data_IF_450884261705
#
_entry.id   IF_450884261705
#
_cell.length_a   1.000
_cell.length_b   1.000
_cell.length_c   1.000
_cell.angle_alpha   90.00
_cell.angle_beta   90.00
_cell.angle_gamma   90.00
#
_symmetry.space_group_name_H-M   'P 1'
#
loop_
_entity.id
_entity.type
_entity.pdbx_description
1 polymer ?
#
# COMPACT_ATOMS: atom_id res chain seq x y z
N UNK A 1 75.50 0.95 73.83
CA UNK A 1 75.47 2.56 74.32
C UNK A 1 73.82 2.65 74.11
N UNK A 2 73.40 2.81 75.35
CA UNK A 2 73.14 2.34 77.22
C UNK A 2 72.14 2.21 77.37
N UNK A 3 71.85 1.79 78.41
CA UNK A 3 71.22 1.66 79.61
C UNK A 3 70.55 2.81 79.56
N UNK A 4 69.21 2.87 80.15
CA UNK A 4 68.84 3.27 81.31
C UNK A 4 66.92 3.22 81.67
N UNK A 5 66.33 2.21 82.40
CA UNK A 5 66.14 2.70 83.81
C UNK A 5 65.15 3.25 84.10
N UNK A 6 64.21 3.70 84.79
CA UNK A 6 63.18 4.20 85.40
C UNK A 6 61.61 3.93 85.31
N UNK A 7 60.67 3.31 85.57
CA UNK A 7 59.95 3.97 86.94
C UNK A 7 59.20 4.82 86.46
N UNK A 8 58.17 5.36 86.79
CA UNK A 8 56.65 4.47 87.57
C UNK A 8 55.71 5.93 87.48
N UNK A 9 54.69 5.25 88.12
CA UNK A 9 53.51 6.35 88.64
C UNK A 9 53.24 7.49 88.16
N UNK A 10 52.64 8.52 87.75
CA UNK A 10 51.16 8.24 88.27
C UNK A 10 49.91 8.63 87.92
N UNK A 11 49.11 9.17 88.38
CA UNK A 11 47.48 9.79 87.76
C UNK A 11 46.87 9.88 86.73
N UNK A 12 45.89 8.41 87.07
CA UNK A 12 44.36 8.95 87.74
C UNK A 12 44.11 10.04 86.52
N UNK A 13 42.48 10.13 86.38
CA UNK A 13 41.39 9.07 86.86
C UNK A 13 40.21 9.54 85.78
N UNK A 14 39.20 8.89 86.18
CA UNK A 14 37.70 9.21 85.47
C UNK A 14 36.96 8.32 84.21
N UNK A 15 36.24 8.06 84.98
CA UNK A 15 34.56 7.84 84.93
C UNK A 15 34.34 6.76 83.55
N UNK A 16 33.41 6.27 83.30
CA UNK A 16 32.75 5.64 84.63
C UNK A 16 30.95 4.58 83.66
N UNK A 17 30.72 3.97 84.61
CA UNK A 17 29.51 3.21 84.61
C UNK A 17 28.91 2.47 83.19
N UNK A 18 29.01 1.28 83.40
CA UNK A 18 27.53 -0.20 83.90
C UNK A 18 26.75 -0.27 83.03
N UNK A 19 26.94 -1.17 82.88
CA UNK A 19 26.03 -2.32 83.37
C UNK A 19 24.52 -2.71 82.19
N UNK A 20 24.57 -4.50 81.92
CA UNK A 20 23.00 -4.68 82.39
C UNK A 20 22.91 -6.31 81.90
N UNK A 21 22.45 -6.64 82.01
CA UNK A 21 22.42 -8.30 82.38
C UNK A 21 21.34 -8.77 80.60
N UNK A 22 21.33 -9.95 80.40
CA UNK A 22 20.53 -11.03 79.91
C UNK A 22 18.73 -10.99 79.60
N UNK A 23 18.27 -11.15 78.15
CA UNK A 23 17.31 -10.88 78.18
C UNK A 23 16.67 -12.47 77.25
N UNK A 24 16.04 -12.83 77.16
CA UNK A 24 15.34 -14.17 77.03
C UNK A 24 15.03 -14.99 75.55
N UNK A 25 15.48 -15.87 74.91
CA UNK A 25 15.14 -16.32 73.10
C UNK A 25 13.36 -15.71 72.96
N UNK A 26 13.95 -15.15 71.75
CA UNK A 26 12.20 -14.96 71.16
C UNK A 26 11.82 -15.79 69.90
N UNK A 27 10.74 -16.44 70.12
CA UNK A 27 10.29 -17.74 69.07
C UNK A 27 10.62 -16.91 67.58
N UNK A 28 11.62 -18.06 66.87
CA UNK A 28 11.57 -17.62 65.49
C UNK A 28 9.72 -17.28 64.64
N UNK A 29 10.00 -16.22 64.43
CA UNK A 29 8.45 -15.94 63.14
C UNK A 29 8.96 -16.74 62.10
N UNK A 30 8.14 -17.94 61.62
CA UNK A 30 8.34 -18.02 60.65
C UNK A 30 7.87 -17.07 59.56
N UNK A 31 8.80 -16.32 58.93
CA UNK A 31 8.41 -15.07 57.79
C UNK A 31 7.71 -15.73 56.58
N UNK A 32 6.76 -16.02 56.48
CA UNK A 32 5.89 -16.88 55.12
C UNK A 32 6.38 -15.90 54.26
N UNK A 33 6.48 -16.49 53.67
CA UNK A 33 7.07 -15.98 51.85
C UNK A 33 5.82 -16.23 51.16
N UNK A 34 5.33 -14.88 51.45
CA UNK A 34 4.47 -13.76 50.68
C UNK A 34 4.85 -13.75 48.81
N UNK A 35 5.27 -14.89 49.10
CA UNK A 35 5.58 -14.80 46.99
C UNK A 35 4.77 -13.99 46.05
N UNK A 36 5.55 -12.63 46.10
CA UNK A 36 4.70 -11.44 45.58
C UNK A 36 3.82 -11.99 44.57
N UNK A 37 2.60 -11.96 43.95
CA UNK A 37 1.59 -12.26 43.17
C UNK A 37 1.62 -11.34 42.17
N UNK A 38 2.56 -12.21 41.01
CA UNK A 38 3.38 -11.89 40.28
C UNK A 38 1.50 -11.28 39.74
N UNK A 39 1.51 -9.99 38.79
CA UNK A 39 0.31 -8.84 38.89
C UNK A 39 0.12 -9.58 37.14
N UNK A 40 -1.62 -9.79 36.83
CA UNK A 40 -2.08 -10.51 35.81
C UNK A 40 -1.72 -9.72 34.41
N UNK A 41 -1.20 -8.75 34.58
CA UNK A 41 -0.55 -7.92 33.53
C UNK A 41 0.78 -8.74 33.21
N UNK A 42 1.56 -8.35 34.19
CA UNK A 42 3.15 -9.33 33.94
C UNK A 42 3.16 -10.50 33.15
N UNK A 43 2.38 -11.37 33.84
CA UNK A 43 2.01 -12.44 33.43
C UNK A 43 1.47 -12.71 31.92
N UNK A 44 0.57 -11.71 31.69
CA UNK A 44 0.00 -11.37 30.11
C UNK A 44 0.87 -11.24 29.18
N UNK A 45 2.11 -10.61 29.81
CA UNK A 45 3.27 -9.94 29.01
C UNK A 45 4.31 -10.62 28.50
N UNK A 46 4.96 -11.32 29.71
CA UNK A 46 5.67 -12.59 29.67
C UNK A 46 5.08 -13.68 28.42
N UNK A 47 3.79 -13.84 28.52
CA UNK A 47 3.06 -15.64 27.71
C UNK A 47 3.15 -14.19 26.54
N UNK A 48 2.38 -13.05 26.27
CA UNK A 48 2.51 -12.45 24.84
C UNK A 48 4.10 -12.33 23.85
N UNK A 49 4.80 -12.24 25.14
CA UNK A 49 6.20 -12.29 24.60
C UNK A 49 6.96 -13.67 24.29
N UNK A 50 6.84 -14.49 25.01
CA UNK A 50 6.52 -16.07 24.29
C UNK A 50 5.74 -16.60 23.37
N UNK A 51 4.87 -16.28 23.38
CA UNK A 51 3.77 -16.79 22.33
C UNK A 51 3.33 -15.90 21.13
N UNK A 52 3.53 -14.84 21.01
CA UNK A 52 3.10 -14.01 20.05
C UNK A 52 3.79 -13.99 18.91
N UNK A 53 5.23 -14.15 19.09
CA UNK A 53 6.15 -14.48 17.31
C UNK A 53 5.69 -15.70 17.10
N UNK A 54 5.64 -16.69 17.63
CA UNK A 54 5.15 -18.02 16.93
C UNK A 54 3.63 -18.41 16.35
N UNK A 55 2.60 -17.19 17.59
CA UNK A 55 1.48 -17.02 16.93
C UNK A 55 1.65 -16.31 15.34
N UNK A 56 2.34 -15.30 15.35
CA UNK A 56 2.21 -14.38 13.77
C UNK A 56 3.21 -14.85 13.03
N UNK A 57 4.10 -15.65 13.18
CA UNK A 57 4.37 -16.65 12.57
C UNK A 57 3.94 -17.81 11.89
N UNK A 58 2.90 -18.37 12.36
CA UNK A 58 2.15 -19.24 12.13
C UNK A 58 0.91 -19.25 11.54
N UNK A 59 0.28 -20.41 11.05
CA UNK A 59 -0.05 -20.52 9.96
C UNK A 59 -1.49 -20.03 10.51
N UNK A 60 -2.18 -20.36 11.59
CA UNK A 60 -3.54 -19.67 12.32
C UNK A 60 -3.31 -18.50 12.31
N UNK A 61 -2.62 -17.65 12.28
CA UNK A 61 -2.60 -16.09 11.77
C UNK A 61 -3.49 -16.16 10.73
N UNK A 62 -2.52 -16.28 9.74
CA UNK A 62 -3.09 -16.15 8.55
C UNK A 62 -4.00 -16.80 8.32
N UNK A 63 -4.68 -17.84 8.96
CA UNK A 63 -6.45 -18.34 8.08
C UNK A 63 -6.72 -16.95 8.78
N UNK A 64 -6.81 -16.75 10.35
CA UNK A 64 -7.40 -15.68 11.07
C UNK A 64 -8.06 -14.56 9.66
N UNK A 65 -6.90 -13.92 9.52
CA UNK A 65 -6.64 -12.87 8.43
C UNK A 65 -7.78 -13.13 7.21
N UNK A 66 -7.40 -14.67 6.78
CA UNK A 66 -8.17 -14.83 5.53
C UNK A 66 -9.55 -14.78 5.36
N UNK A 67 -9.93 -15.36 6.75
CA UNK A 67 -11.36 -15.19 7.34
C UNK A 67 -12.16 -13.78 7.20
N UNK A 68 -10.96 -13.22 8.18
CA UNK A 68 -11.61 -11.73 8.44
C UNK A 68 -11.61 -10.64 7.10
N UNK A 69 -10.74 -10.94 6.13
CA UNK A 69 -10.39 -10.49 4.51
C UNK A 69 -11.83 -11.00 3.65
N UNK A 70 -12.17 -12.47 3.78
CA UNK A 70 -13.22 -13.19 3.07
C UNK A 70 -14.70 -12.78 3.61
N UNK A 71 -14.79 -12.48 4.52
CA UNK A 71 -15.59 -11.94 5.56
C UNK A 71 -16.39 -10.10 5.01
N UNK A 72 -15.06 -9.90 4.75
CA UNK A 72 -15.08 -8.20 4.45
C UNK A 72 -15.43 -8.01 2.85
N UNK A 73 -14.94 -8.95 2.16
CA UNK A 73 -15.14 -9.09 0.96
C UNK A 73 -17.12 -9.32 0.80
N UNK A 74 -17.26 -10.52 1.27
CA UNK A 74 -18.65 -10.61 1.29
C UNK A 74 -19.57 -9.56 1.75
N UNK A 75 -19.35 -8.74 2.87
CA UNK A 75 -19.91 -7.53 3.45
C UNK A 75 -19.98 -6.43 2.88
N UNK A 76 -18.98 -6.30 1.41
CA UNK A 76 -18.99 -5.64 0.76
C UNK A 76 -19.71 -4.95 -0.54
N UNK A 77 -20.28 -7.04 -0.84
CA UNK A 77 -20.76 -7.28 -1.65
C UNK A 77 -22.33 -7.03 -1.48
N UNK A 78 -22.66 -7.45 0.18
CA UNK A 78 -23.40 -7.58 0.06
C UNK A 78 -24.76 -5.50 0.56
N UNK A 79 -23.01 -4.79 1.18
CA UNK A 79 -23.48 -3.31 0.54
C UNK A 79 -23.71 -2.51 -0.26
N UNK A 80 -23.12 -3.06 -1.60
CA UNK A 80 -23.34 -2.94 -3.04
C UNK A 80 -24.95 -2.92 -3.54
N UNK A 81 -24.83 -3.92 -2.76
CA UNK A 81 -26.34 -4.71 -3.48
C UNK A 81 -27.46 -3.95 -2.88
N UNK A 82 -27.31 -3.35 -1.91
CA UNK A 82 -28.39 -2.64 -0.51
C UNK A 82 -27.37 -1.61 0.06
N UNK A 83 -27.45 -0.09 -0.56
CA UNK A 83 -26.52 0.93 -0.26
C UNK A 83 -27.40 1.76 1.40
N UNK A 84 -28.25 1.64 1.09
CA UNK A 84 -29.05 2.53 2.52
C UNK A 84 -28.95 1.27 3.65
N UNK A 85 -28.53 0.55 4.34
CA UNK A 85 -28.54 0.09 5.32
C UNK A 85 -27.70 0.81 6.30
N UNK A 86 -27.86 1.30 7.71
CA UNK A 86 -27.43 1.97 8.56
C UNK A 86 -25.76 1.28 9.01
N UNK A 87 -26.02 -0.18 8.73
CA UNK A 87 -25.27 -1.11 9.84
C UNK A 87 -24.14 -1.15 9.00
N UNK A 88 -23.51 -0.59 7.77
CA UNK A 88 -22.24 -0.85 6.83
C UNK A 88 -21.19 0.30 7.57
N UNK A 89 -21.88 1.36 7.96
CA UNK A 89 -20.29 2.05 8.79
C UNK A 89 -19.97 1.48 10.02
N UNK A 90 -21.06 0.70 10.74
CA UNK A 90 -20.77 0.01 11.83
C UNK A 90 -19.73 -1.31 11.09
N UNK A 91 -20.09 -1.77 10.70
CA UNK A 91 -19.04 -2.85 9.95
C UNK A 91 -17.74 -2.68 9.62
N UNK A 92 -17.47 -1.75 8.60
CA UNK A 92 -16.31 -0.86 7.71
C UNK A 92 -15.15 -0.70 9.28
N UNK A 93 -16.26 0.17 10.13
CA UNK A 93 -15.19 0.76 11.39
C UNK A 93 -14.69 -0.56 12.19
N UNK A 94 -15.35 -1.88 12.10
CA UNK A 94 -15.13 -2.67 12.92
C UNK A 94 -14.06 -3.65 11.90
N UNK A 95 -14.24 -3.64 10.89
CA UNK A 95 -13.10 -4.32 10.17
C UNK A 95 -11.84 -3.57 9.83
N UNK A 96 -11.85 -2.26 10.14
CA UNK A 96 -10.87 -1.01 9.65
C UNK A 96 -9.98 -1.52 10.93
N UNK A 97 -10.38 -1.55 12.62
CA UNK A 97 -9.80 -1.36 13.71
C UNK A 97 -9.60 -3.45 13.69
N UNK A 98 -10.13 -4.41 12.86
CA UNK A 98 -9.60 -5.29 12.63
C UNK A 98 -8.09 -5.65 12.05
N UNK A 99 -7.88 -4.98 11.06
CA UNK A 99 -7.09 -4.83 9.88
C UNK A 99 -5.50 -3.68 10.49
N UNK A 100 -6.23 -2.46 11.73
CA UNK A 100 -5.22 -2.11 12.17
C UNK A 100 -4.46 -2.85 13.24
N UNK A 101 -5.27 -3.84 13.98
CA UNK A 101 -4.40 -4.40 14.88
C UNK A 101 -3.85 -5.69 14.49
N UNK A 102 -4.15 -6.17 12.84
CA UNK A 102 -3.30 -6.74 12.47
C UNK A 102 -1.81 -6.24 12.10
N UNK A 103 -1.85 -5.22 11.29
CA UNK A 103 -0.67 -4.35 11.05
C UNK A 103 -0.18 -4.24 12.51
N UNK A 104 -0.60 -3.69 13.58
CA UNK A 104 0.26 -3.56 14.65
C UNK A 104 0.73 -4.89 15.22
N UNK A 105 -0.34 -5.71 15.03
CA UNK A 105 0.72 -7.20 15.45
C UNK A 105 1.61 -7.54 15.17
N UNK A 106 1.69 -7.50 13.40
CA UNK A 106 2.85 -7.91 12.56
C UNK A 106 3.52 -7.50 12.63
N UNK A 107 3.81 -5.63 12.78
CA UNK A 107 4.86 -4.65 13.14
C UNK A 107 6.01 -5.19 14.98
N UNK A 108 5.05 -5.51 15.46
CA UNK A 108 5.51 -5.32 16.54
C UNK A 108 5.97 -6.89 16.81
N UNK A 109 6.21 -7.90 16.33
CA UNK A 109 6.14 -9.24 16.16
C UNK A 109 6.90 -9.61 15.46
N UNK A 110 7.10 -9.17 14.28
CA UNK A 110 7.69 -9.08 12.81
C UNK A 110 8.62 -8.25 12.30
N UNK A 111 8.61 -6.93 13.10
CA UNK A 111 9.82 -6.04 12.87
C UNK A 111 10.95 -6.16 12.66
N UNK A 112 11.37 -7.13 13.75
CA UNK A 112 12.93 -7.35 13.69
C UNK A 112 13.27 -8.14 12.66
N UNK A 113 12.34 -9.12 11.98
CA UNK A 113 12.73 -9.95 11.16
C UNK A 113 12.87 -9.48 10.05
N UNK A 114 12.01 -8.45 9.13
CA UNK A 114 11.84 -7.88 8.31
C UNK A 114 12.81 -7.36 7.35
N UNK A 115 14.31 -6.58 8.52
CA UNK A 115 15.18 -5.83 8.32
C UNK A 115 16.13 -7.46 7.23
N UNK A 116 16.30 -8.49 7.34
CA UNK A 116 16.82 -9.64 6.93
C UNK A 116 16.48 -9.59 5.93
N UNK A 117 17.59 -9.78 4.97
CA UNK A 117 17.49 -9.88 3.08
C UNK A 117 16.23 -10.85 2.82
N UNK A 118 15.90 -12.56 3.25
CA UNK A 118 14.89 -13.07 3.43
C UNK A 118 13.72 -12.51 3.67
N UNK A 119 13.88 -11.21 4.30
CA UNK A 119 11.90 -10.87 4.58
C UNK A 119 11.57 -9.93 3.35
N UNK A 120 12.32 -9.50 2.09
CA UNK A 120 12.38 -8.09 1.49
C UNK A 120 10.34 -8.60 0.79
N UNK A 121 10.18 -9.78 0.47
CA UNK A 121 8.61 -9.86 -0.28
C UNK A 121 7.57 -9.77 0.98
N UNK A 122 8.00 -10.00 2.63
CA UNK A 122 7.36 -9.97 3.46
C UNK A 122 6.92 -8.41 3.67
N UNK A 123 8.60 -7.75 3.47
CA UNK A 123 8.16 -5.89 3.55
C UNK A 123 7.27 -5.62 2.92
N UNK A 124 6.77 -5.76 1.34
CA UNK A 124 6.09 -5.28 0.39
C UNK A 124 4.53 -5.39 1.02
N UNK A 125 4.61 -6.46 1.21
CA UNK A 125 2.96 -6.87 1.93
C UNK A 125 2.68 -5.76 2.94
N UNK A 126 3.63 -6.07 4.07
CA UNK A 126 3.32 -4.97 4.83
C UNK A 126 3.51 -3.65 4.97
N UNK A 127 4.00 -2.54 3.89
CA UNK A 127 3.98 -1.58 3.13
C UNK A 127 2.62 -1.55 2.64
N UNK A 128 2.17 -2.47 1.35
CA UNK A 128 0.51 -2.58 0.92
C UNK A 128 -0.17 -2.74 1.99
N UNK A 129 -0.49 -3.66 3.25
CA UNK A 129 -1.16 -3.60 4.09
C UNK A 129 -1.10 -2.40 4.78
N UNK A 130 0.19 -1.76 5.34
CA UNK A 130 -0.18 -0.35 5.73
C UNK A 130 -0.78 0.57 5.02
N UNK A 131 -0.73 0.52 3.64
CA UNK A 131 -1.16 1.80 2.98
C UNK A 131 -2.78 1.71 2.71
N UNK A 132 -2.83 0.74 2.52
CA UNK A 132 -4.89 0.19 3.03
C UNK A 132 -5.47 0.71 4.33
N UNK A 133 -4.64 0.22 5.27
CA UNK A 133 -5.16 0.72 6.66
C UNK A 133 -5.09 2.41 6.92
N UNK A 134 -4.03 3.40 6.27
CA UNK A 134 -4.36 4.70 5.99
C UNK A 134 -4.98 4.91 5.08
N UNK A 135 -5.01 4.17 3.63
CA UNK A 135 -6.55 4.87 3.30
C UNK A 135 -7.53 4.41 3.57
N UNK A 136 -7.96 3.58 4.84
CA UNK A 136 -9.09 3.21 5.59
C UNK A 136 -9.43 4.20 6.38
N UNK A 137 -8.51 4.47 6.54
CA UNK A 137 -8.22 5.77 8.30
C UNK A 137 -8.76 6.86 7.61
N UNK A 138 -8.49 7.34 6.28
CA UNK A 138 -8.67 8.37 5.20
C UNK A 138 -9.90 8.55 5.41
N UNK A 139 -10.41 7.19 4.81
CA UNK A 139 -12.14 7.31 4.35
C UNK A 139 -13.17 7.62 5.61
N UNK A 140 -12.51 7.02 6.86
CA UNK A 140 -13.36 7.33 7.90
C UNK A 140 -13.44 8.62 8.21
N UNK A 141 -12.47 9.23 8.83
CA UNK A 141 -12.10 10.44 9.49
C UNK A 141 -12.25 11.71 8.06
N UNK A 142 -12.33 11.73 6.68
CA UNK A 142 -12.53 12.71 6.16
C UNK A 142 -13.75 13.57 6.07
N UNK A 143 -14.39 12.53 6.32
CA UNK A 143 -16.43 13.10 6.64
C UNK A 143 -16.63 13.74 7.47
N UNK A 144 -15.63 13.19 9.04
CA UNK A 144 -16.06 13.77 9.82
C UNK A 144 -15.05 15.27 10.58
N UNK A 145 -14.27 15.39 9.28
CA UNK A 145 -13.52 16.72 9.54
C UNK A 145 -13.96 18.20 8.40
N UNK A 146 -14.40 17.21 6.99
CA UNK A 146 -14.64 18.45 6.05
C UNK A 146 -15.83 17.64 5.22
N UNK A 147 -17.12 18.42 5.58
CA UNK A 147 -18.00 17.85 4.50
C UNK A 147 -18.14 18.46 3.17
N UNK A 148 -17.36 19.58 2.91
CA UNK A 148 -17.39 19.95 1.48
C UNK A 148 -16.71 18.46 1.20
N UNK A 149 -15.51 17.86 1.17
CA UNK A 149 -15.00 16.74 0.74
C UNK A 149 -15.69 15.90 0.45
N UNK A 150 -16.27 15.41 0.71
CA UNK A 150 -17.40 14.35 0.92
C UNK A 150 -18.08 14.28 -0.60
N UNK A 151 -18.42 15.38 -1.52
CA UNK A 151 -18.61 15.75 -2.83
C UNK A 151 -17.44 15.50 -3.59
N UNK A 152 -16.74 14.60 -3.16
CA UNK A 152 -15.35 15.54 -4.52
C UNK A 152 -14.85 14.34 -4.94
N UNK A 153 -14.66 14.26 -6.25
CA UNK A 153 -14.05 12.83 -7.06
C UNK A 153 -12.72 12.44 -6.22
N UNK A 154 -12.21 12.81 -5.32
CA UNK A 154 -11.16 12.32 -5.00
C UNK A 154 -11.96 11.06 -3.82
N UNK A 155 -12.59 12.02 -2.93
CA UNK A 155 -13.88 10.60 -2.21
C UNK A 155 -14.14 9.27 -2.68
N UNK A 156 -14.66 9.46 -3.88
CA UNK A 156 -15.23 8.65 -4.92
C UNK A 156 -13.81 7.50 -5.05
N UNK A 157 -12.64 8.33 -5.03
CA UNK A 157 -11.68 7.53 -5.29
C UNK A 157 -11.06 6.15 -3.94
N UNK A 158 -11.33 7.54 -2.83
CA UNK A 158 -10.77 6.58 -1.37
C UNK A 158 -11.58 5.95 -1.26
N UNK A 159 -12.94 5.47 -1.90
CA UNK A 159 -13.88 4.63 -1.48
C UNK A 159 -13.30 3.39 -2.66
N UNK A 160 -12.98 3.58 -3.91
CA UNK A 160 -12.48 2.40 -4.86
C UNK A 160 -11.61 1.94 -3.68
N UNK A 161 -10.51 2.67 -3.04
CA UNK A 161 -9.11 2.54 -1.95
C UNK A 161 -9.49 0.97 -1.74
N UNK A 162 -10.39 1.07 -1.20
CA UNK A 162 -11.29 -0.24 0.20
C UNK A 162 -11.28 -1.36 -1.05
N UNK A 163 -11.33 -0.90 -2.33
CA UNK A 163 -11.59 -2.58 -3.07
C UNK A 163 -9.94 -3.24 -3.11
N UNK A 164 -8.96 -2.55 -2.96
CA UNK A 164 -7.62 -2.86 -3.23
C UNK A 164 -7.58 -3.92 -1.96
N UNK A 165 -7.97 -3.96 -0.47
CA UNK A 165 -8.19 -4.80 -0.23
C UNK A 165 -8.35 -6.24 -0.46
N UNK A 166 -9.22 -6.14 -1.21
CA UNK A 166 -9.11 -8.00 -2.15
C UNK A 166 -8.11 -8.44 -2.78
N UNK A 167 -7.08 -7.60 -2.76
CA UNK A 167 -5.71 -8.01 -3.42
C UNK A 167 -4.90 -8.58 -2.15
N UNK A 168 -5.19 -8.75 -1.10
CA UNK A 168 -5.00 -9.70 0.28
C UNK A 168 -4.91 -10.58 0.04
N UNK A 169 -5.77 -10.69 -0.82
CA UNK A 169 -6.15 -12.28 -1.14
C UNK A 169 -4.63 -13.00 -1.57
N UNK A 170 -4.31 -12.52 -2.58
CA UNK A 170 -2.78 -12.19 -3.73
C UNK A 170 -1.97 -12.57 -2.65
N UNK A 171 -2.03 -12.71 -1.61
CA UNK A 171 -0.54 -13.06 -0.54
C UNK A 171 -0.77 -14.46 -0.16
N UNK A 172 -1.91 -15.07 0.07
CA UNK A 172 -1.98 -16.62 0.58
C UNK A 172 -1.55 -17.31 -0.57
N UNK A 173 -1.31 -17.80 -1.62
CA UNK A 173 -0.57 -18.16 -2.85
C UNK A 173 0.35 -17.55 -2.76
N UNK A 174 2.00 -18.41 -2.10
CA UNK A 174 2.96 -18.08 -3.01
C UNK A 174 3.15 -17.87 -4.50
N UNK A 175 2.56 -19.00 -4.99
CA UNK A 175 2.10 -18.91 -6.53
C UNK A 175 1.61 -17.61 -7.39
N UNK A 176 0.89 -17.16 -6.61
CA UNK A 176 -0.08 -15.76 -7.10
C UNK A 176 0.41 -14.70 -6.56
N UNK A 177 1.59 -14.51 -5.46
CA UNK A 177 2.50 -13.75 -4.91
C UNK A 177 3.53 -13.53 -6.01
N UNK A 178 4.11 -14.89 -6.44
CA UNK A 178 5.16 -14.55 -6.94
C UNK A 178 4.71 -14.24 -8.64
N UNK A 179 3.75 -14.47 -8.99
CA UNK A 179 2.96 -14.24 -10.26
C UNK A 179 3.08 -12.45 -10.27
N UNK A 180 2.17 -11.69 -9.01
CA UNK A 180 2.30 -10.78 -8.87
C UNK A 180 3.85 -9.70 -8.46
N UNK A 181 4.52 -10.14 -7.94
CA UNK A 181 6.23 -9.45 -7.85
C UNK A 181 6.58 -9.61 -9.24
N UNK A 182 6.46 -11.10 -10.15
CA UNK A 182 6.90 -11.08 -11.21
C UNK A 182 6.29 -9.69 -12.69
N UNK A 183 5.11 -9.86 -12.57
CA UNK A 183 4.61 -8.44 -13.03
C UNK A 183 4.84 -7.33 -12.79
N UNK A 184 4.97 -6.65 -11.38
CA UNK A 184 5.29 -5.77 -10.96
C UNK A 184 7.38 -5.48 -11.42
N UNK A 185 7.57 -6.42 -11.24
CA UNK A 185 9.15 -6.38 -11.90
C UNK A 185 9.44 -5.73 -13.52
N UNK A 186 7.81 -5.96 -14.14
CA UNK A 186 7.92 -5.59 -15.63
C UNK A 186 7.38 -4.31 -16.09
N UNK A 187 7.25 -3.55 -14.36
CA UNK A 187 6.71 -2.23 -14.81
C UNK A 187 7.41 -1.44 -15.40
N UNK A 188 9.38 -1.56 -14.79
CA UNK A 188 10.35 -0.93 -15.44
C UNK A 188 10.36 -0.75 -16.86
N UNK A 189 10.73 -1.97 -17.40
CA UNK A 189 10.90 -2.12 -18.67
C UNK A 189 9.80 -1.87 -19.99
N UNK A 190 8.67 -2.09 -19.31
CA UNK A 190 7.48 -1.53 -20.11
C UNK A 190 7.31 -0.41 -19.65
N UNK A 191 7.43 0.75 -18.75
CA UNK A 191 7.81 2.31 -18.79
C UNK A 191 8.37 2.69 -20.10
N UNK A 192 9.65 2.19 -20.38
CA UNK A 192 10.07 3.25 -21.22
C UNK A 192 9.28 2.28 -23.16
N UNK A 193 8.65 1.44 -22.66
CA UNK A 193 7.55 1.45 -24.10
C UNK A 193 6.80 1.66 -24.60
N UNK A 194 5.93 2.00 -23.63
CA UNK A 194 4.71 2.67 -23.15
C UNK A 194 5.21 4.41 -23.09
N UNK A 195 6.46 4.83 -22.77
CA UNK A 195 7.08 6.26 -23.10
C UNK A 195 7.09 6.20 -24.86
N UNK A 196 7.70 5.28 -25.15
CA UNK A 196 8.00 5.47 -26.35
C UNK A 196 6.35 5.38 -27.18
N UNK A 197 5.43 4.68 -27.06
CA UNK A 197 4.37 4.70 -27.79
C UNK A 197 3.15 5.97 -27.62
N UNK A 198 3.53 6.67 -25.93
CA UNK A 198 2.91 7.66 -25.60
C UNK A 198 3.85 9.30 -26.29
N UNK A 199 4.68 9.13 -26.89
CA UNK A 199 5.35 10.02 -27.53
C UNK A 199 5.00 10.08 -28.78
N UNK A 200 4.76 8.61 -29.54
CA UNK A 200 4.20 9.10 -30.74
C UNK A 200 3.11 9.15 -31.05
N UNK A 201 1.90 8.76 -30.42
CA UNK A 201 0.85 9.46 -29.62
C UNK A 201 0.72 10.54 -29.91
N UNK A 202 1.25 11.12 -28.58
CA UNK A 202 1.64 12.91 -28.35
C UNK A 202 1.79 13.39 -30.41
N UNK A 203 3.06 13.22 -30.37
CA UNK A 203 3.76 13.81 -31.64
C UNK A 203 2.18 13.76 -32.83
N UNK A 204 1.64 12.53 -33.02
CA UNK A 204 0.76 12.37 -34.24
C UNK A 204 -0.33 13.40 -33.53
N UNK A 205 -0.95 13.23 -32.12
CA UNK A 205 -1.79 14.49 -32.09
C UNK A 205 -1.72 15.72 -32.10
N UNK A 206 -0.48 16.18 -32.00
CA UNK A 206 -0.03 17.49 -32.19
C UNK A 206 -0.83 17.82 -33.41
N UNK A 207 0.08 16.99 -34.18
CA UNK A 207 -0.21 17.33 -35.55
C UNK A 207 -1.99 17.02 -36.59
N UNK A 208 -2.16 16.20 -35.78
CA UNK A 208 -3.71 16.20 -36.16
C UNK A 208 -4.56 17.51 -35.68
N UNK A 209 -3.67 17.90 -34.33
CA UNK A 209 -4.85 19.33 -33.71
C UNK A 209 -4.61 20.24 -34.80
N UNK A 210 -3.26 20.36 -34.72
CA UNK A 210 -2.75 21.83 -35.66
C UNK A 210 -3.65 21.41 -37.34
N UNK A 211 -3.37 20.56 -37.83
CA UNK A 211 -3.93 20.66 -39.35
C UNK A 211 -5.35 19.93 -39.50
N UNK A 212 -5.96 19.14 -38.63
CA UNK A 212 -7.45 18.64 -38.34
C UNK A 212 -8.13 19.41 -37.76
N UNK A 213 -7.72 19.50 -36.39
CA UNK A 213 -8.55 20.60 -35.37
C UNK A 213 -8.89 21.57 -36.20
N UNK A 214 -7.58 22.89 -36.03
CA UNK A 214 -7.72 24.31 -36.10
C UNK A 214 -7.54 25.14 -37.18
N UNK A 215 -7.17 23.74 -38.51
CA UNK A 215 -7.47 24.20 -40.04
C UNK A 215 -8.91 23.72 -39.81
N UNK A 216 -9.85 23.33 -39.28
CA UNK A 216 -11.19 22.97 -39.83
C UNK A 216 -11.98 24.33 -39.11
N UNK A 217 -11.54 24.91 -38.41
CA UNK A 217 -11.99 26.13 -38.09
C UNK A 217 -11.85 27.65 -39.52
N UNK A 218 -10.93 27.78 -40.07
CA UNK A 218 -10.08 28.54 -41.25
C UNK A 218 -11.46 28.62 -42.14
N UNK A 219 -13.00 28.82 -41.84
CA UNK A 219 -13.61 29.45 -42.58
C UNK A 219 -13.93 27.87 -44.41
N UNK A 220 -12.71 27.01 -44.59
CA UNK A 220 -13.23 26.40 -45.99
C UNK A 220 -14.33 25.64 -46.45
N UNK A 221 -15.34 26.08 -47.40
CA UNK A 221 -16.44 25.81 -48.05
C UNK A 221 -16.47 25.07 -48.18
N UNK A 222 -15.87 24.01 -47.94
CA UNK A 222 -15.39 22.53 -48.91
C UNK A 222 -15.98 21.06 -47.46
N UNK A 223 -16.84 21.38 -46.59
CA UNK A 223 -16.98 20.87 -45.41
C UNK A 223 -18.67 21.09 -45.24
N UNK A 224 -18.81 19.79 -44.92
CA UNK A 224 -20.50 19.81 -44.25
C UNK A 224 -20.41 20.14 -42.69
N UNK A 225 -21.16 20.70 -41.90
CA UNK A 225 -21.00 21.19 -40.64
C UNK A 225 -20.52 19.87 -39.87
N UNK A 226 -21.63 18.66 -39.98
CA UNK A 226 -20.58 17.30 -39.61
C UNK A 226 -19.57 16.65 -39.82
N UNK A 227 -19.26 17.45 -40.81
CA UNK A 227 -17.56 16.88 -40.82
C UNK A 227 -16.87 17.31 -39.95
N UNK A 228 -16.92 19.02 -39.78
CA UNK A 228 -16.35 19.82 -38.84
C UNK A 228 -16.43 19.15 -37.62
N UNK A 229 -17.79 18.92 -37.08
CA UNK A 229 -17.97 19.22 -35.52
C UNK A 229 -17.28 17.57 -35.13
N UNK A 230 -17.51 16.76 -36.08
CA UNK A 230 -16.47 15.26 -35.95
C UNK A 230 -14.73 15.39 -35.27
N UNK A 231 -14.74 16.20 -36.59
CA UNK A 231 -13.07 16.52 -36.74
C UNK A 231 -12.66 17.46 -35.58
N UNK A 232 -13.83 18.26 -34.59
CA UNK A 232 -13.25 19.22 -33.65
C UNK A 232 -13.31 18.37 -32.32
N UNK A 233 -14.42 17.46 -32.55
CA UNK A 233 -14.66 16.62 -31.36
C UNK A 233 -13.53 15.32 -31.05
N UNK A 234 -12.76 15.19 -32.25
CA UNK A 234 -12.09 14.26 -32.19
C UNK A 234 -10.58 15.30 -32.01
N UNK A 235 -10.10 15.94 -32.75
CA UNK A 235 -8.95 16.55 -32.93
C UNK A 235 -8.65 17.85 -32.33
N UNK A 236 -9.87 18.72 -32.00
CA UNK A 236 -9.64 20.60 -31.32
C UNK A 236 -9.21 20.56 -30.31
N UNK A 237 -8.51 19.63 -29.47
CA UNK A 237 -7.20 19.68 -28.84
C UNK A 237 -6.72 18.98 -28.98
N UNK A 238 -4.72 18.93 -27.94
CA UNK A 238 -4.38 17.77 -27.87
C UNK A 238 -4.67 16.89 -27.39
N UNK A 239 -5.39 16.93 -26.09
CA UNK A 239 -6.21 15.97 -25.43
C UNK A 239 -7.18 15.20 -26.02
N UNK A 240 -7.60 15.62 -26.34
CA UNK A 240 -8.73 14.91 -27.67
C UNK A 240 -8.31 14.00 -28.62
N UNK A 241 -7.38 14.58 -28.81
CA UNK A 241 -6.59 13.90 -30.33
C UNK A 241 -5.59 12.70 -29.65
N UNK A 242 -4.86 12.78 -28.40
CA UNK A 242 -4.24 12.01 -28.04
C UNK A 242 -4.98 10.83 -27.58
N UNK A 243 -6.48 10.97 -27.02
CA UNK A 243 -7.44 9.84 -26.84
C UNK A 243 -7.93 9.42 -27.95
N UNK A 244 -8.44 9.99 -29.14
CA UNK A 244 -9.03 10.01 -30.38
C UNK A 244 -7.80 8.55 -30.82
N UNK A 245 -6.63 9.21 -31.29
CA UNK A 245 -5.47 8.30 -31.35
C UNK A 245 -5.16 7.24 -30.62
N UNK A 246 -5.30 6.94 -29.92
CA UNK A 246 -5.05 5.82 -28.53
C UNK A 246 -6.13 4.82 -28.95
N UNK A 247 -7.19 5.39 -29.35
CA UNK A 247 -8.75 4.80 -30.17
C UNK A 247 -8.27 3.79 -31.06
N UNK A 248 -7.63 5.22 -32.35
CA UNK A 248 -7.15 4.18 -33.74
C UNK A 248 -6.08 3.07 -33.12
N UNK A 249 -5.42 3.07 -32.01
CA UNK A 249 -4.24 2.51 -31.78
C UNK A 249 -4.74 1.33 -31.41
N UNK A 250 -5.96 0.99 -30.63
CA UNK A 250 -6.43 -0.13 -30.45
C UNK A 250 -7.29 -0.82 -31.60
N UNK A 251 -7.25 0.14 -32.74
CA UNK A 251 -8.26 -0.62 -33.70
C UNK A 251 -9.85 -0.31 -33.57
N UNK A 252 -10.32 0.40 -32.52
CA UNK A 252 -11.91 0.26 -31.74
C UNK A 252 -12.38 1.12 -32.21
N UNK A 253 -13.28 0.59 -33.21
CA UNK A 253 -14.11 1.91 -34.43
C UNK A 253 -13.26 3.23 -35.42
N UNK A 254 -11.99 2.64 -35.17
CA UNK A 254 -10.85 3.68 -35.98
C UNK A 254 -11.47 4.11 -37.15
N UNK A 255 -12.70 4.01 -37.58
CA UNK A 255 -12.73 4.82 -39.10
C UNK A 255 -13.32 5.47 -38.53
N UNK A 256 -14.54 5.84 -37.38
CA UNK A 256 -15.33 7.10 -37.30
C UNK A 256 -14.33 7.95 -37.03
N UNK A 257 -13.40 7.86 -36.09
CA UNK A 257 -11.99 8.92 -35.74
C UNK A 257 -11.19 9.43 -37.10
N UNK A 258 -10.62 8.07 -38.07
CA UNK A 258 -10.49 8.60 -39.15
C UNK A 258 -11.21 9.03 -40.85
N UNK A 259 -11.99 8.74 -40.64
CA UNK A 259 -13.46 8.61 -41.61
C UNK A 259 -12.95 10.37 -42.07
N UNK A 260 -13.62 11.32 -41.79
CA UNK A 260 -14.04 12.51 -41.16
C UNK A 260 -12.73 13.35 -42.08
N UNK A 261 -11.55 12.68 -41.37
CA UNK A 261 -10.06 13.17 -41.96
C UNK A 261 -9.80 12.84 -43.82
N UNK A 262 -9.83 11.48 -43.12
CA UNK A 262 -9.89 11.01 -44.78
C UNK A 262 -10.28 10.97 -46.23
N UNK A 263 -11.79 11.36 -46.09
CA UNK A 263 -12.61 12.18 -46.97
C UNK A 263 -11.65 14.15 -47.34
N UNK A 264 -11.36 14.48 -46.42
CA UNK A 264 -10.72 15.66 -47.03
C UNK A 264 -9.48 15.56 -47.32
N UNK A 265 -8.92 14.65 -47.38
CA UNK A 265 -7.46 14.41 -48.10
C UNK A 265 -6.27 12.67 -48.10
N UNK A 266 -5.94 12.37 -49.30
CA UNK A 266 -5.84 11.20 -49.76
C UNK A 266 -4.53 10.73 -48.97
N UNK A 267 -4.19 12.43 -48.20
CA UNK A 267 -2.83 11.82 -47.82
C UNK A 267 -2.68 11.55 -45.91
N UNK A 268 -4.36 11.92 -45.59
CA UNK A 268 -4.86 11.82 -44.13
C UNK A 268 -4.83 9.71 -44.62
N UNK A 269 -5.33 9.36 -45.58
CA UNK A 269 -5.92 7.89 -45.41
C UNK A 269 -4.35 7.19 -44.96
N UNK A 270 -3.12 7.90 -45.87
CA UNK A 270 -2.27 7.27 -45.35
C UNK A 270 -1.42 7.62 -44.44
N UNK A 271 -1.70 8.95 -43.86
CA UNK A 271 -1.29 9.27 -42.21
C UNK A 271 -2.07 8.10 -41.36
N UNK A 272 -3.04 7.89 -41.69
CA UNK A 272 -3.89 6.79 -40.59
C UNK A 272 -3.40 5.36 -40.85
N UNK A 273 -3.25 4.92 -41.58
CA UNK A 273 -2.67 3.45 -42.27
C UNK A 273 -1.31 3.30 -41.79
N UNK A 274 -0.22 4.63 -41.43
CA UNK A 274 1.07 4.49 -41.51
C UNK A 274 1.03 4.27 -39.78
N UNK A 275 0.66 5.34 -38.92
CA UNK A 275 -0.06 5.27 -38.04
C UNK A 275 -0.22 4.18 -37.23
N UNK A 276 -1.65 3.17 -37.74
CA UNK A 276 -2.03 1.99 -37.52
C UNK A 276 -1.40 0.84 -37.66
N UNK A 277 -0.30 0.70 -39.08
CA UNK A 277 0.74 -0.11 -38.94
C UNK A 277 2.03 -0.15 -37.84
N UNK A 278 2.08 1.15 -37.47
CA UNK A 278 3.19 1.37 -36.62
C UNK A 278 3.16 0.85 -35.10
N UNK A 279 1.29 1.51 -34.88
CA UNK A 279 1.27 0.95 -33.29
C UNK A 279 0.87 -0.34 -33.06
N UNK A 280 0.27 -1.12 -34.35
CA UNK A 280 0.00 -2.18 -34.23
C UNK A 280 1.29 -3.45 -34.66
N UNK A 281 2.51 -2.80 -34.49
CA UNK A 281 3.53 -3.39 -34.69
C UNK A 281 4.48 -3.42 -33.42
N UNK A 282 4.19 -1.88 -32.71
CA UNK A 282 4.53 -1.98 -31.02
C UNK A 282 3.94 -2.71 -30.09
N UNK A 283 2.45 -2.42 -30.26
CA UNK A 283 1.48 -3.91 -29.68
C UNK A 283 2.01 -4.81 -29.87
N UNK A 284 2.39 -5.51 -30.93
CA UNK A 284 3.15 -7.11 -31.32
C UNK A 284 4.48 -7.03 -30.98
N UNK A 285 5.41 -6.31 -30.60
CA UNK A 285 6.48 -5.72 -30.60
C UNK A 285 6.98 -6.21 -28.85
N UNK A 286 5.66 -5.53 -28.17
CA UNK A 286 5.58 -5.59 -26.95
C UNK A 286 5.23 -7.14 -26.53
N UNK A 287 4.17 -7.45 -27.13
CA UNK A 287 3.60 -8.80 -26.35
C UNK A 287 4.66 -10.03 -27.22
N UNK A 288 5.24 -9.63 -28.07
CA UNK A 288 6.68 -10.77 -28.22
C UNK A 288 7.77 -10.40 -27.02
N UNK A 289 7.46 -9.30 -26.65
CA UNK A 289 8.65 -9.03 -25.90
C UNK A 289 8.74 -9.61 -24.50
N UNK A 290 7.18 -9.80 -24.53
CA UNK A 290 6.22 -10.28 -22.72
C UNK A 290 6.61 -11.83 -22.87
N UNK A 291 6.28 -12.61 -23.80
CA UNK A 291 6.09 -14.03 -24.18
C UNK A 291 7.27 -14.32 -24.71
N UNK A 292 8.27 -13.63 -25.07
CA UNK A 292 9.64 -14.14 -25.32
C UNK A 292 10.84 -14.06 -24.28
N UNK A 293 10.41 -13.35 -22.84
CA UNK A 293 10.98 -13.69 -21.54
C UNK A 293 10.72 -14.50 -20.86
N UNK A 294 11.07 -15.60 -21.52
CA UNK A 294 11.46 -17.07 -20.68
C UNK A 294 12.83 -16.76 -20.17
N UNK A 295 13.05 -17.19 -18.19
CA UNK A 295 14.03 -16.40 -17.57
C UNK A 295 15.02 -17.90 -18.02
N UNK A 296 16.22 -17.22 -18.38
CA UNK A 296 17.00 -17.73 -18.68
C UNK A 296 18.41 -16.93 -19.37
N UNK A 297 19.23 -16.52 -18.31
CA UNK A 297 20.41 -16.01 -18.34
C UNK A 297 20.32 -14.95 -17.13
N UNK A 298 21.96 -15.70 -16.32
CA UNK A 298 22.12 -14.62 -15.29
C UNK A 298 22.07 -15.58 -13.86
#
# INVERSE_FOLDING_TARGET
QEQIVAESEEISSISGYAAIADQPERPREEESLVKPRRSLARRLTELLKKEGPRFAQGPAFGYLISVLISANIVLLAAETDHPDAPVWWFCDFLFLLAFVAEIVYTVHFLGDTLYLPDGLQDRHWIMFDSALVVAGVLEVSVPLLQDDFVSSLWFLWLRLVRLLRLLKFFKFSKRIAALAMALLDMIVPFTLIFGVVFLFILAGAIICTQLLGHMSDSGSEKFTREEIQGLQDSFGSVSNSMFSLFQVTTLDNWMEVAGPAAARHRGWQLFFVVFISFGSWTMISILTAVAGGRPGAG
#
